data_IF_781120642966
#
_entry.id   IF_781120642966
#
_cell.length_a   1.000
_cell.length_b   1.000
_cell.length_c   1.000
_cell.angle_alpha   90.00
_cell.angle_beta   90.00
_cell.angle_gamma   90.00
#
_symmetry.space_group_name_H-M   'P 1'
#
loop_
_entity.id
_entity.type
_entity.pdbx_description
1 polymer ?
#
# COMPACT_ATOMS: atom_id res chain seq x y z
N UNK A 1 -7.07 -17.41 11.55
CA UNK A 1 -6.60 -17.57 10.59
C UNK A 1 -5.09 -16.37 10.29
N UNK A 2 -3.86 -17.24 10.80
CA UNK A 2 -2.69 -15.88 11.16
C UNK A 2 -2.86 -15.42 9.51
N UNK A 3 -3.38 -14.29 8.98
CA UNK A 3 -3.04 -13.45 8.29
C UNK A 3 -1.36 -12.65 8.07
N UNK A 4 -0.86 -13.93 7.39
CA UNK A 4 0.18 -13.65 7.25
C UNK A 4 0.52 -12.88 6.34
N UNK A 5 0.20 -11.42 6.65
CA UNK A 5 0.35 -10.15 5.35
C UNK A 5 1.67 -10.51 5.12
N UNK A 6 1.92 -11.44 3.95
CA UNK A 6 3.42 -11.44 3.62
C UNK A 6 3.71 -10.03 3.00
N UNK A 7 5.27 -9.66 3.47
CA UNK A 7 5.57 -8.56 3.06
C UNK A 7 5.43 -8.33 1.53
N UNK A 8 5.08 -7.37 0.81
CA UNK A 8 4.80 -7.43 -0.33
C UNK A 8 6.67 -6.51 -1.08
N UNK A 9 7.48 -8.05 -1.01
CA UNK A 9 8.95 -7.91 -1.42
C UNK A 9 8.98 -7.39 -2.68
N UNK A 10 7.76 -7.52 -3.31
CA UNK A 10 8.06 -7.33 -4.88
C UNK A 10 7.61 -5.61 -5.09
N UNK A 11 6.63 -5.43 -4.44
CA UNK A 11 6.71 -3.30 -4.22
C UNK A 11 7.53 -2.92 -4.24
N UNK A 12 8.47 -3.51 -2.97
CA UNK A 12 9.13 -2.60 -2.35
C UNK A 12 10.51 -2.89 -3.05
N UNK A 13 11.03 -4.03 -3.79
CA UNK A 13 12.11 -3.57 -4.60
C UNK A 13 11.78 -3.13 -5.90
N UNK A 14 10.51 -3.21 -6.34
CA UNK A 14 10.47 -2.64 -7.64
C UNK A 14 10.02 -0.78 -7.42
N UNK A 15 10.11 -0.25 -6.22
CA UNK A 15 10.34 1.10 -6.44
C UNK A 15 10.99 1.93 -7.13
N UNK A 16 10.00 2.58 -7.42
CA UNK A 16 10.68 3.98 -8.70
C UNK A 16 11.89 4.06 -7.66
N UNK A 17 13.38 3.86 -8.10
CA UNK A 17 14.07 4.60 -7.14
C UNK A 17 14.86 5.94 -7.92
N UNK A 18 14.60 5.79 -8.84
CA UNK A 18 14.82 7.08 -9.82
C UNK A 18 14.26 8.21 -10.43
N UNK A 19 13.30 8.11 -10.45
CA UNK A 19 12.11 9.15 -10.47
C UNK A 19 11.89 10.28 -9.51
N UNK A 20 12.29 11.92 -10.31
CA UNK A 20 12.52 13.23 -9.42
C UNK A 20 11.41 13.51 -8.34
N UNK A 21 10.29 12.92 -8.50
CA UNK A 21 8.86 13.20 -8.15
C UNK A 21 8.45 12.30 -6.91
N UNK A 22 9.21 11.01 -7.10
CA UNK A 22 9.29 9.65 -5.67
C UNK A 22 10.31 9.96 -5.19
N UNK A 23 9.85 9.73 -3.95
CA UNK A 23 10.67 9.37 -2.57
C UNK A 23 10.76 8.12 -2.17
N UNK A 24 11.61 7.35 -2.63
CA UNK A 24 11.55 6.07 -2.48
C UNK A 24 12.35 5.69 -0.83
N UNK A 25 11.49 4.47 -0.18
CA UNK A 25 10.94 4.16 1.26
C UNK A 25 12.26 2.96 1.54
N UNK A 26 13.03 3.18 1.75
CA UNK A 26 14.13 2.03 1.80
C UNK A 26 13.78 1.37 3.40
N UNK A 27 13.31 1.51 4.07
CA UNK A 27 12.69 1.21 5.39
C UNK A 27 11.70 0.33 5.14
N UNK A 28 11.85 -1.06 5.54
CA UNK A 28 11.25 -1.86 4.79
C UNK A 28 9.89 -2.30 6.15
N UNK A 29 10.08 -1.93 7.50
CA UNK A 29 8.98 -1.20 8.36
C UNK A 29 7.98 -0.64 7.83
N UNK A 30 8.82 0.30 7.39
CA UNK A 30 8.22 1.58 7.29
C UNK A 30 7.60 1.84 5.57
N UNK A 31 7.89 1.04 4.61
CA UNK A 31 7.45 0.50 3.74
C UNK A 31 6.08 -0.12 3.92
N UNK A 32 5.75 -1.37 4.86
CA UNK A 32 5.21 -2.20 5.83
C UNK A 32 4.03 -1.35 5.80
N UNK A 33 4.29 -0.46 6.49
CA UNK A 33 2.97 0.42 7.05
C UNK A 33 2.07 1.16 6.59
N UNK A 34 3.10 1.98 5.62
CA UNK A 34 2.58 2.72 4.42
C UNK A 34 1.50 1.97 3.53
N UNK A 35 2.06 0.27 2.94
CA UNK A 35 1.66 0.15 2.25
C UNK A 35 0.05 -0.78 2.74
N UNK A 36 -0.04 -0.63 3.85
CA UNK A 36 -1.21 -1.25 4.63
C UNK A 36 -2.14 -0.16 4.77
N UNK A 37 -1.70 1.30 4.99
CA UNK A 37 -2.32 2.39 5.28
C UNK A 37 -3.18 2.45 3.73
N UNK A 38 -2.16 2.56 2.57
CA UNK A 38 -2.70 2.63 0.90
C UNK A 38 -3.97 1.63 1.02
N UNK A 39 -3.98 -0.02 1.15
CA UNK A 39 -4.70 -0.79 0.83
C UNK A 39 -5.88 -0.23 1.78
N UNK A 40 -5.86 0.24 2.78
CA UNK A 40 -7.30 0.49 3.83
C UNK A 40 -7.78 1.63 3.12
N UNK A 41 -7.18 2.24 2.81
CA UNK A 41 -7.77 3.95 2.36
C UNK A 41 -8.59 3.40 0.86
N UNK A 42 -8.10 2.68 0.29
CA UNK A 42 -8.96 2.05 -1.69
C UNK A 42 -9.95 0.95 -0.91
N UNK A 43 -10.22 0.03 0.41
CA UNK A 43 -11.07 -0.30 0.60
C UNK A 43 -12.07 0.35 1.12
N UNK A 44 -11.95 1.66 2.13
CA UNK A 44 -12.46 2.37 2.24
C UNK A 44 -13.21 3.62 0.91
N UNK A 45 -12.96 4.03 0.21
CA UNK A 45 -13.02 4.46 -1.21
C UNK A 45 -13.60 3.08 -1.84
N UNK A 46 -13.69 2.30 -1.96
CA UNK A 46 -14.74 1.36 -2.81
C UNK A 46 -15.76 1.02 -1.68
N UNK A 47 -15.60 0.74 -0.86
CA UNK A 47 -16.79 0.84 0.37
C UNK A 47 -17.88 2.36 0.13
N UNK A 48 -17.69 3.42 0.25
CA UNK A 48 -17.83 4.63 0.36
C UNK A 48 -18.32 4.79 -1.32
N UNK A 49 -17.95 4.34 -2.27
CA UNK A 49 -18.65 4.75 -3.98
C UNK A 49 -19.80 3.38 -3.65
N UNK A 50 -19.59 1.88 -3.14
CA UNK A 50 -20.66 1.29 -2.99
C UNK A 50 -22.11 2.05 -2.44
N UNK A 51 -21.09 2.74 -1.51
CA UNK A 51 -23.06 3.36 -0.61
C UNK A 51 -23.75 4.39 -1.12
N UNK A 52 -22.95 5.21 -2.44
CA UNK A 52 -23.36 5.75 -3.07
C UNK A 52 -23.93 5.90 -4.33
N UNK A 53 -23.96 4.51 -4.82
CA UNK A 53 -25.04 3.66 -5.76
C UNK A 53 -26.30 2.97 -5.64
N UNK A 54 -25.81 3.19 -4.14
CA UNK A 54 -27.39 2.78 -3.78
C UNK A 54 -28.32 3.73 -3.14
#
# INVERSE_FOLDING_TARGET
MSQLLRFPVWKFLNQPLFETDYQPVLSPGRFWRLHQIEFLERCLEREAQAKRSD
#
